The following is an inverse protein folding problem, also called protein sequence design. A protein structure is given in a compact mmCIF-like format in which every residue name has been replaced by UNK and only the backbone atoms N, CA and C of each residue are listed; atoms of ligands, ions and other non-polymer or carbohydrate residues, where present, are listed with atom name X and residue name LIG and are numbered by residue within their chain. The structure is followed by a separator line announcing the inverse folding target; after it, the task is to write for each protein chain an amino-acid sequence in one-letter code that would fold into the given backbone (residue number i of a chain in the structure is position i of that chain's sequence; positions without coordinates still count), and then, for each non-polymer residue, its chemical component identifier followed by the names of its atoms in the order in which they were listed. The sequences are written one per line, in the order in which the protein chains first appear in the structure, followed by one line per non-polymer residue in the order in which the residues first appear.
data_IF_726817898005
#
_entry.id   IF_726817898005
#
_cell.length_a   1.000
_cell.length_b   1.000
_cell.length_c   1.000
_cell.angle_alpha   90.00
_cell.angle_beta   90.00
_cell.angle_gamma   90.00
#
_symmetry.space_group_name_H-M   'P 1'
#
loop_
_entity.id
_entity.type
_entity.pdbx_description
1 polymer ?
#
# COMPACT_ATOMS: atom_id res chain seq x y z
N UNK A 1 59.59 -33.17 -15.21
CA UNK A 1 58.64 -33.13 -14.67
C UNK A 1 58.08 -32.11 -14.59
N UNK A 2 57.21 -31.84 -14.91
CA UNK A 2 56.36 -30.12 -15.26
C UNK A 2 55.33 -30.26 -14.52
N UNK A 3 54.80 -29.94 -13.25
CA UNK A 3 53.98 -29.54 -12.87
C UNK A 3 52.91 -28.82 -12.40
N UNK A 4 51.73 -28.76 -12.57
CA UNK A 4 50.93 -27.50 -12.76
C UNK A 4 50.04 -27.92 -11.41
N UNK A 5 49.88 -26.56 -10.31
CA UNK A 5 49.09 -26.50 -9.24
C UNK A 5 48.23 -25.32 -9.39
N UNK A 6 46.77 -25.30 -9.08
CA UNK A 6 45.65 -24.28 -8.67
C UNK A 6 46.57 -23.49 -7.55
N UNK A 7 46.71 -22.63 -7.67
CA UNK A 7 47.26 -21.61 -6.54
C UNK A 7 45.90 -20.89 -5.41
N UNK A 8 46.08 -21.55 -4.20
CA UNK A 8 44.75 -20.93 -3.36
C UNK A 8 44.89 -19.12 -3.65
N UNK A 9 43.93 -18.51 -3.14
CA UNK A 9 43.50 -17.04 -3.38
C UNK A 9 44.20 -17.00 -1.96
N UNK A 10 45.21 -15.88 -1.49
CA UNK A 10 45.25 -15.23 -0.88
C UNK A 10 44.77 -15.18 1.09
N UNK A 11 43.50 -14.87 0.33
CA UNK A 11 42.00 -14.67 1.35
C UNK A 11 41.77 -15.69 1.93
N UNK A 12 41.67 -16.67 1.35
CA UNK A 12 40.72 -18.31 1.35
C UNK A 12 41.47 -18.84 2.82
N UNK A 13 42.32 -18.53 3.34
CA UNK A 13 42.41 -19.54 5.21
C UNK A 13 41.84 -17.94 5.59
N UNK A 14 42.23 -16.75 5.43
CA UNK A 14 41.58 -16.14 6.25
C UNK A 14 39.76 -16.33 6.87
N UNK A 15 39.46 -16.24 5.10
CA UNK A 15 37.90 -16.54 5.39
C UNK A 15 36.88 -17.61 6.28
N UNK A 16 38.03 -19.01 5.68
CA UNK A 16 37.48 -20.27 6.40
C UNK A 16 37.69 -20.16 7.79
N UNK A 17 38.63 -19.66 8.38
CA UNK A 17 39.09 -19.58 9.28
C UNK A 17 37.83 -18.22 10.72
N UNK A 18 37.37 -17.35 9.76
CA UNK A 18 36.05 -16.44 10.14
C UNK A 18 35.22 -17.50 10.08
N UNK A 19 34.63 -18.08 9.02
CA UNK A 19 33.06 -18.43 9.25
C UNK A 19 33.27 -19.57 10.17
N UNK A 20 34.18 -20.47 10.48
CA UNK A 20 34.67 -21.31 11.66
C UNK A 20 34.07 -20.51 12.50
N UNK A 21 34.91 -19.75 13.06
CA UNK A 21 34.75 -18.63 14.45
C UNK A 21 33.33 -17.80 14.48
N UNK A 22 32.16 -18.08 13.47
CA UNK A 22 30.50 -17.54 13.27
C UNK A 22 30.16 -19.15 13.71
N UNK A 23 30.77 -20.15 13.81
CA UNK A 23 30.03 -20.87 13.68
C UNK A 23 29.28 -22.31 12.98
N UNK A 24 30.16 -21.59 11.75
CA UNK A 24 29.59 -22.65 10.29
C UNK A 24 30.43 -23.40 9.80
N UNK A 25 29.62 -24.36 9.51
CA UNK A 25 30.96 -25.68 8.87
C UNK A 25 31.32 -25.63 8.16
N UNK A 26 32.05 -25.55 7.26
CA UNK A 26 32.67 -25.35 6.04
C UNK A 26 33.13 -26.47 5.16
N UNK A 27 32.75 -26.67 3.97
CA UNK A 27 32.89 -28.08 3.57
C UNK A 27 33.89 -27.40 1.96
N UNK A 28 34.66 -28.60 1.21
CA UNK A 28 35.39 -28.49 0.39
C UNK A 28 34.52 -28.94 -0.35
N UNK A 29 34.04 -28.74 -1.56
CA UNK A 29 33.49 -29.67 -2.71
C UNK A 29 34.45 -29.33 -3.91
N UNK A 30 34.70 -30.84 -4.56
CA UNK A 30 36.04 -30.67 -6.39
C UNK A 30 35.98 -31.79 -6.76
N UNK A 31 35.77 -31.93 -8.29
CA UNK A 31 35.98 -32.97 -8.70
C UNK A 31 37.58 -33.63 -8.93
N UNK A 32 38.82 -32.90 -8.00
CA UNK A 32 40.19 -33.15 -8.01
C UNK A 32 40.01 -34.41 -7.31
N UNK A 33 41.33 -35.21 -7.40
CA UNK A 33 41.50 -36.39 -6.54
C UNK A 33 41.75 -35.90 -4.88
N UNK A 34 41.39 -37.06 -4.38
CA UNK A 34 41.48 -37.02 -2.49
C UNK A 34 42.84 -36.47 -2.03
N UNK A 35 44.05 -37.01 -2.74
CA UNK A 35 45.14 -36.38 -2.27
C UNK A 35 45.21 -34.88 -2.28
N UNK A 36 45.18 -34.48 -3.81
CA UNK A 36 45.15 -32.60 -3.65
C UNK A 36 43.99 -32.51 -2.88
N UNK A 37 42.99 -32.45 -3.15
CA UNK A 37 42.21 -31.77 -2.10
C UNK A 37 42.32 -31.94 -0.81
N UNK A 38 42.56 -33.00 -0.35
CA UNK A 38 43.04 -33.10 0.97
C UNK A 38 44.13 -32.07 1.87
N UNK A 39 45.12 -31.89 0.69
CA UNK A 39 46.38 -31.04 0.56
C UNK A 39 45.98 -29.40 0.61
N UNK A 40 45.00 -29.31 0.09
CA UNK A 40 44.70 -27.81 0.03
C UNK A 40 43.74 -27.42 0.91
N UNK A 41 42.71 -28.45 1.04
CA UNK A 41 41.70 -28.32 2.48
C UNK A 41 42.53 -28.00 3.75
N UNK A 42 43.44 -28.78 4.28
CA UNK A 42 44.65 -28.55 5.39
C UNK A 42 45.40 -27.35 5.26
N UNK A 43 45.88 -26.47 3.94
CA UNK A 43 46.48 -25.60 3.77
C UNK A 43 45.54 -24.53 4.33
N UNK A 44 44.22 -24.24 3.98
CA UNK A 44 43.49 -23.42 4.85
C UNK A 44 42.43 -23.43 5.84
N UNK A 45 42.57 -25.26 6.56
CA UNK A 45 41.79 -25.32 7.37
C UNK A 45 40.43 -25.59 7.39
N UNK A 46 40.21 -25.76 6.03
CA UNK A 46 38.85 -27.18 6.19
C UNK A 46 39.30 -28.63 6.43
N UNK A 47 38.85 -29.15 7.64
CA UNK A 47 38.13 -30.57 7.31
C UNK A 47 37.07 -31.32 6.84
N UNK A 48 36.08 -30.89 6.54
CA UNK A 48 34.79 -31.22 5.48
C UNK A 48 35.95 -31.60 4.44
N UNK A 49 36.15 -32.29 3.24
CA UNK A 49 36.27 -32.25 1.99
C UNK A 49 35.23 -33.69 1.72
N UNK A 50 34.96 -33.48 -0.09
CA UNK A 50 34.13 -34.33 -0.44
C UNK A 50 35.08 -33.67 -1.68
N UNK A 51 35.70 -34.98 -2.66
CA UNK A 51 36.67 -34.82 -3.59
C UNK A 51 35.99 -36.12 -4.43
N UNK A 52 36.70 -35.94 -5.74
CA UNK A 52 36.47 -36.63 -7.32
C UNK A 52 34.82 -36.86 -7.40
N UNK A 53 34.09 -35.22 -6.74
CA UNK A 53 32.81 -35.47 -7.14
C UNK A 53 32.38 -34.99 -8.53
N UNK A 54 31.51 -35.64 -9.48
CA UNK A 54 31.50 -35.10 -10.92
C UNK A 54 30.38 -33.89 -10.96
N UNK A 55 30.33 -32.87 -11.38
CA UNK A 55 29.53 -31.81 -11.97
C UNK A 55 28.03 -31.80 -11.14
N UNK A 56 27.66 -32.85 -12.32
CA UNK A 56 26.18 -33.60 -11.49
C UNK A 56 26.20 -33.86 -10.38
N UNK A 57 26.76 -34.40 -9.95
CA UNK A 57 26.69 -34.98 -8.21
C UNK A 57 26.88 -33.93 -7.16
N UNK A 58 27.80 -32.74 -7.57
CA UNK A 58 27.59 -31.66 -6.51
C UNK A 58 26.54 -31.29 -6.37
N UNK A 59 25.10 -31.44 -6.62
CA UNK A 59 24.14 -30.96 -6.08
C UNK A 59 23.45 -32.33 -5.31
N UNK A 60 23.60 -33.32 -5.88
CA UNK A 60 23.26 -34.62 -4.62
C UNK A 60 23.95 -34.13 -3.56
N UNK A 61 25.56 -34.38 -3.69
CA UNK A 61 26.05 -33.86 -2.07
C UNK A 61 25.69 -32.40 -1.39
N UNK A 62 24.75 -31.70 -1.82
CA UNK A 62 24.08 -30.18 -1.04
C UNK A 62 22.81 -31.15 -0.83
N UNK A 63 22.57 -31.75 -1.42
CA UNK A 63 21.08 -32.56 -1.21
C UNK A 63 21.01 -33.23 -0.11
N UNK A 64 22.29 -33.84 0.06
CA UNK A 64 22.63 -35.09 1.08
C UNK A 64 22.72 -34.02 3.02
N UNK A 65 23.60 -32.98 2.77
CA UNK A 65 23.90 -32.13 3.05
C UNK A 65 22.32 -31.19 4.37
N UNK A 66 21.76 -31.00 3.00
CA UNK A 66 20.57 -30.30 3.64
C UNK A 66 19.45 -31.45 4.17
N UNK A 67 19.55 -32.66 3.47
CA UNK A 67 18.60 -34.06 4.09
C UNK A 67 18.87 -34.34 5.53
N UNK A 68 20.76 -33.91 5.98
CA UNK A 68 20.90 -33.85 7.45
C UNK A 68 20.45 -32.60 8.23
N UNK A 69 19.57 -31.87 7.31
CA UNK A 69 19.07 -30.96 8.56
C UNK A 69 19.90 -29.86 8.47
N UNK A 70 20.93 -29.67 7.59
CA UNK A 70 21.67 -28.40 7.48
C UNK A 70 21.35 -27.28 6.30
N UNK A 71 20.98 -26.21 6.78
CA UNK A 71 20.79 -25.06 5.67
C UNK A 71 22.69 -24.73 5.01
N UNK A 72 22.35 -25.28 4.09
CA UNK A 72 23.58 -24.87 2.72
C UNK A 72 23.85 -23.66 2.33
N UNK A 73 24.82 -23.17 2.26
CA UNK A 73 25.06 -21.78 1.24
C UNK A 73 26.53 -22.92 0.57
N UNK A 74 25.96 -22.83 -1.07
CA UNK A 74 26.57 -23.08 -1.81
C UNK A 74 27.62 -22.16 -2.61
N UNK A 75 28.98 -21.71 -2.64
CA UNK A 75 29.95 -20.92 -3.05
C UNK A 75 30.66 -21.89 -4.62
N UNK A 76 30.65 -20.65 -5.87
CA UNK A 76 31.31 -21.53 -6.74
C UNK A 76 31.39 -20.75 -7.56
N UNK A 77 31.84 -21.17 -9.00
CA UNK A 77 32.06 -19.53 -10.46
C UNK A 77 30.97 -19.61 -11.58
N UNK A 78 29.91 -20.81 -10.76
CA UNK A 78 28.82 -20.98 -11.65
C UNK A 78 28.52 -21.20 -13.01
N UNK A 79 29.35 -21.71 -13.84
CA UNK A 79 29.62 -22.51 -14.92
C UNK A 79 29.54 -24.19 -14.56
N UNK A 80 30.58 -24.38 -13.89
CA UNK A 80 30.38 -25.92 -13.24
C UNK A 80 29.21 -26.79 -11.86
N UNK A 81 29.32 -25.30 -11.58
CA UNK A 81 28.34 -25.46 -10.28
C UNK A 81 26.87 -24.71 -10.14
N UNK A 82 26.26 -24.63 -11.42
CA UNK A 82 24.92 -23.91 -11.76
C UNK A 82 23.74 -25.43 -11.06
N UNK A 83 24.20 -26.48 -11.12
CA UNK A 83 22.97 -27.17 -10.61
C UNK A 83 23.12 -26.76 -8.58
N UNK A 84 24.26 -27.26 -8.20
CA UNK A 84 24.99 -27.51 -6.89
C UNK A 84 24.10 -25.58 -6.08
N UNK A 85 24.08 -24.63 -7.14
CA UNK A 85 24.37 -23.38 -6.45
C UNK A 85 22.37 -22.78 -6.67
N UNK A 86 22.14 -24.00 -7.54
CA UNK A 86 20.66 -24.08 -7.05
C UNK A 86 20.03 -24.85 -6.24
N UNK A 87 20.73 -25.36 -6.02
CA UNK A 87 19.77 -27.00 -5.15
C UNK A 87 20.08 -26.16 -3.41
N UNK A 88 21.53 -25.20 -3.28
CA UNK A 88 21.90 -24.80 -2.20
C UNK A 88 20.59 -23.93 -1.78
N UNK A 89 19.98 -23.84 -0.24
CA UNK A 89 19.39 -22.68 0.58
C UNK A 89 19.69 -21.44 0.17
N UNK A 90 21.19 -21.76 -0.31
CA UNK A 90 21.79 -19.72 -0.55
C UNK A 90 23.18 -20.39 -1.87
N UNK A 91 22.58 -20.08 -2.74
CA UNK A 91 23.68 -19.88 -4.11
C UNK A 91 24.48 -18.70 -4.30
N UNK A 92 26.35 -18.67 -4.30
CA UNK A 92 26.99 -17.58 -4.02
C UNK A 92 28.21 -17.75 -5.43
N UNK A 93 27.67 -16.95 -6.15
CA UNK A 93 28.37 -17.13 -7.32
C UNK A 93 29.96 -16.01 -7.07
N UNK A 94 31.16 -16.52 -7.47
CA UNK A 94 31.79 -15.75 -7.81
C UNK A 94 32.32 -14.98 -8.71
N UNK A 95 32.98 -13.76 -8.67
CA UNK A 95 33.39 -13.27 -9.94
C UNK A 95 32.40 -12.52 -10.90
N UNK A 96 32.84 -11.75 -12.12
CA UNK A 96 31.63 -11.42 -13.07
C UNK A 96 31.73 -13.05 -13.85
N UNK A 97 30.76 -13.94 -13.67
CA UNK A 97 30.78 -15.07 -14.01
C UNK A 97 29.61 -15.02 -15.64
N UNK A 98 30.16 -15.57 -16.16
CA UNK A 98 28.88 -15.36 -17.52
C UNK A 98 27.32 -15.40 -17.52
N UNK A 99 26.83 -14.89 -18.03
CA UNK A 99 25.43 -14.95 -17.68
C UNK A 99 24.77 -15.52 -17.36
N UNK A 100 24.47 -16.89 -17.46
CA UNK A 100 24.80 -18.52 -17.11
C UNK A 100 24.63 -18.33 -15.25
N UNK A 101 25.82 -17.68 -14.60
CA UNK A 101 26.10 -17.80 -13.50
C UNK A 101 25.45 -16.42 -12.78
N UNK A 102 25.17 -15.40 -13.10
CA UNK A 102 24.47 -14.80 -12.74
C UNK A 102 22.73 -14.63 -12.43
N UNK A 103 22.13 -15.64 -14.00
CA UNK A 103 20.77 -16.00 -13.40
C UNK A 103 20.72 -17.49 -12.40
N UNK A 104 22.07 -17.79 -11.85
CA UNK A 104 21.57 -19.37 -10.56
C UNK A 104 21.72 -18.77 -9.64
N UNK A 105 22.53 -17.55 -9.46
CA UNK A 105 22.89 -17.27 -7.84
C UNK A 105 22.20 -16.44 -7.25
N UNK A 106 21.82 -17.06 -6.04
CA UNK A 106 21.29 -15.86 -5.08
C UNK A 106 21.88 -14.36 -4.52
N UNK A 107 23.26 -14.70 -4.48
CA UNK A 107 24.50 -13.80 -4.30
C UNK A 107 25.42 -13.24 -5.35
N UNK A 108 25.89 -12.93 -5.82
CA UNK A 108 27.04 -12.04 -6.80
C UNK A 108 27.94 -11.88 -6.29
N UNK A 109 29.40 -11.85 -6.37
CA UNK A 109 30.76 -11.64 -5.49
C UNK A 109 31.58 -11.11 -6.74
N UNK A 110 31.83 -9.83 -7.10
CA UNK A 110 32.17 -8.69 -8.03
C UNK A 110 33.37 -9.13 -7.58
N UNK A 111 34.61 -8.25 -6.69
CA UNK A 111 35.91 -8.86 -6.20
C UNK A 111 36.35 -9.52 -6.08
N UNK A 112 35.67 -11.46 -6.50
CA UNK A 112 36.69 -12.42 -6.58
C UNK A 112 37.08 -12.83 -5.10
N UNK A 113 36.86 -12.45 -3.76
CA UNK A 113 37.61 -12.20 -2.85
C UNK A 113 36.47 -12.62 -1.99
N UNK A 114 36.75 -13.89 -1.15
CA UNK A 114 36.06 -15.05 -0.34
C UNK A 114 35.72 -14.03 0.93
N UNK A 115 36.48 -13.02 1.16
CA UNK A 115 35.88 -12.72 2.51
C UNK A 115 34.80 -11.34 2.31
N UNK A 116 33.95 -11.39 1.08
CA UNK A 116 32.79 -10.80 0.45
C UNK A 116 31.49 -11.98 1.18
N UNK A 117 31.89 -12.99 0.86
CA UNK A 117 30.84 -14.06 1.74
C UNK A 117 30.44 -13.57 3.21
N UNK A 118 31.31 -13.57 4.04
CA UNK A 118 31.70 -13.47 5.28
C UNK A 118 30.73 -11.69 5.72
N UNK A 119 31.17 -11.04 4.68
CA UNK A 119 30.27 -9.38 4.55
C UNK A 119 29.04 -9.31 4.18
N UNK A 120 28.48 -10.29 3.43
CA UNK A 120 27.09 -10.59 2.58
C UNK A 120 26.75 -11.10 4.47
N UNK A 121 27.01 -12.54 4.75
CA UNK A 121 26.42 -13.07 6.04
C UNK A 121 26.11 -12.12 7.00
N UNK A 122 27.57 -11.36 7.55
CA UNK A 122 27.13 -9.80 8.34
C UNK A 122 26.22 -9.30 8.27
N UNK A 123 26.31 -8.64 6.99
CA UNK A 123 25.14 -7.51 6.62
C UNK A 123 23.95 -7.99 6.53
N UNK A 124 23.74 -9.76 6.19
CA UNK A 124 22.56 -10.24 6.51
C UNK A 124 22.13 -10.37 7.78
N UNK A 125 22.45 -10.90 9.17
CA UNK A 125 22.74 -10.82 10.54
C UNK A 125 21.65 -8.92 10.53
N UNK A 126 22.72 -8.27 10.34
CA UNK A 126 22.44 -6.80 10.95
C UNK A 126 21.17 -6.61 10.04
N UNK A 127 20.42 -7.17 8.84
CA UNK A 127 19.51 -6.49 8.38
C UNK A 127 18.31 -7.27 9.22
N UNK A 128 18.52 -8.62 9.37
CA UNK A 128 17.66 -9.42 10.12
C UNK A 128 17.24 -8.44 11.42
N UNK A 129 18.64 -8.53 12.29
CA UNK A 129 18.60 -7.98 13.52
C UNK A 129 17.37 -6.44 13.34
N UNK A 130 17.56 -5.25 12.26
CA UNK A 130 16.49 -4.09 12.11
C UNK A 130 15.29 -4.57 11.82
N UNK A 131 15.25 -5.66 11.10
CA UNK A 131 13.64 -6.29 10.58
C UNK A 131 13.08 -6.42 12.03
N UNK A 132 13.67 -7.53 12.91
CA UNK A 132 13.52 -7.64 14.24
C UNK A 132 12.88 -6.53 15.34
N UNK A 133 13.43 -5.71 15.21
CA UNK A 133 13.47 -4.37 16.08
C UNK A 133 12.24 -3.63 15.42
N UNK A 134 12.04 -3.63 14.28
CA UNK A 134 11.20 -2.87 13.25
C UNK A 134 9.55 -3.24 13.82
N UNK A 135 9.52 -4.70 13.54
CA UNK A 135 8.76 -5.63 13.61
C UNK A 135 7.79 -5.55 15.08
N UNK A 136 8.89 -5.45 16.09
CA UNK A 136 8.64 -5.52 17.52
C UNK A 136 7.81 -3.99 17.16
N UNK A 137 8.38 -3.07 17.36
CA UNK A 137 7.89 -1.74 17.32
C UNK A 137 6.80 -1.59 17.03
N UNK A 138 6.22 -2.22 15.85
CA UNK A 138 4.83 -1.87 14.58
C UNK A 138 4.03 -2.95 16.00
N UNK A 139 4.64 -3.54 16.05
CA UNK A 139 3.61 -5.14 17.29
C UNK A 139 3.09 -4.47 18.64
N UNK A 140 4.40 -3.97 19.11
CA UNK A 140 4.09 -2.70 20.50
C UNK A 140 3.41 -1.84 20.45
N UNK A 141 2.56 -1.23 19.42
CA UNK A 141 1.83 -0.25 19.64
C UNK A 141 0.85 -0.78 19.04
N UNK A 142 0.39 -1.29 18.05
CA UNK A 142 -0.24 -2.54 18.04
C UNK A 142 -1.22 -2.87 19.40
N UNK A 143 -0.57 -3.97 19.99
CA UNK A 143 -0.51 -4.28 21.10
C UNK A 143 -1.26 -3.77 22.35
N UNK A 144 -0.59 -2.54 22.59
CA UNK A 144 -1.11 -1.64 23.34
C UNK A 144 -2.45 -0.89 23.04
N UNK A 145 -2.23 -0.31 21.62
CA UNK A 145 -3.16 0.53 21.22
C UNK A 145 -5.01 -0.10 21.09
N UNK A 146 -4.85 -1.55 20.48
CA UNK A 146 -6.19 -2.00 20.49
C UNK A 146 -7.12 -2.04 22.03
N UNK A 147 -6.40 -2.43 23.14
CA UNK A 147 -6.89 -2.53 24.14
C UNK A 147 -7.33 -0.79 24.70
N UNK A 148 -6.78 -0.09 24.34
CA UNK A 148 -7.34 1.05 24.37
C UNK A 148 -8.48 1.80 23.71
N UNK A 149 -7.96 1.59 22.43
CA UNK A 149 -9.52 1.67 21.40
C UNK A 149 -10.68 0.95 22.06
N UNK A 150 -10.24 -0.25 22.08
CA UNK A 150 -10.95 -0.75 22.65
C UNK A 150 -12.22 -0.61 24.37
N UNK A 151 -11.87 0.60 24.40
CA UNK A 151 -12.13 1.19 25.52
C UNK A 151 -11.92 0.36 27.02
N UNK A 152 -11.08 -0.09 27.41
CA UNK A 152 -10.35 -1.21 28.55
C UNK A 152 -10.25 0.04 29.52
N UNK A 153 -9.70 1.10 28.98
CA UNK A 153 -9.01 1.49 30.33
C UNK A 153 -9.62 2.68 30.41
N UNK A 154 -10.62 3.06 30.30
CA UNK A 154 -11.62 4.23 30.24
C UNK A 154 -11.67 5.13 32.07
N UNK A 155 -11.46 4.03 32.62
CA UNK A 155 -11.22 4.39 34.28
C UNK A 155 -10.57 4.96 34.96
N UNK A 156 -9.25 4.84 33.73
CA UNK A 156 -7.76 5.75 34.19
C UNK A 156 -7.93 6.88 32.87
N UNK A 157 -8.80 7.09 32.36
CA UNK A 157 -8.77 8.68 31.28
C UNK A 157 -7.89 8.25 30.18
N UNK A 158 -7.71 6.97 29.56
CA UNK A 158 -7.10 6.13 28.39
C UNK A 158 -8.11 6.35 27.37
N UNK A 159 -8.18 7.32 26.66
CA UNK A 159 -9.31 7.15 25.87
C UNK A 159 -7.79 7.72 24.27
N UNK A 160 -8.41 6.85 22.94
CA UNK A 160 -7.18 6.68 21.98
C UNK A 160 -8.24 7.54 21.00
N UNK A 161 -8.25 8.85 20.69
CA UNK A 161 -8.83 9.57 19.40
C UNK A 161 -8.51 9.10 18.37
N UNK A 162 -9.09 8.64 17.13
CA UNK A 162 -8.88 8.62 15.75
C UNK A 162 -7.27 9.64 15.18
N UNK A 163 -7.57 10.45 14.91
CA UNK A 163 -6.44 11.53 14.93
C UNK A 163 -5.57 10.82 15.56
N UNK A 164 -5.06 11.02 16.65
CA UNK A 164 -4.24 10.88 17.74
C UNK A 164 -3.56 9.27 17.83
N UNK A 165 -4.80 8.79 17.02
CA UNK A 165 -3.95 7.28 16.72
C UNK A 165 -3.21 7.42 15.15
N UNK A 166 -4.06 8.15 14.13
CA UNK A 166 -2.78 7.99 13.11
C UNK A 166 -2.18 9.06 12.92
N UNK A 167 -2.06 10.07 14.07
CA UNK A 167 -0.47 10.77 14.29
C UNK A 167 0.81 10.39 14.64
N UNK A 168 0.16 8.96 15.91
CA UNK A 168 0.97 8.07 16.69
C UNK A 168 1.27 7.48 15.45
N UNK A 169 0.83 6.73 14.66
CA UNK A 169 1.24 5.92 13.28
C UNK A 169 2.43 6.64 11.97
N UNK A 170 1.74 7.61 11.78
CA UNK A 170 2.84 8.63 10.88
C UNK A 170 4.09 9.00 12.07
N UNK A 171 3.74 9.14 12.69
CA UNK A 171 5.59 9.42 13.84
C UNK A 171 6.36 8.17 14.02
N UNK A 172 5.66 6.74 14.11
CA UNK A 172 6.34 5.73 14.35
C UNK A 172 6.72 4.97 12.71
N UNK A 173 6.49 5.44 12.09
CA UNK A 173 6.80 5.17 10.18
C UNK A 173 8.71 6.22 10.47
N UNK A 174 8.50 6.85 10.81
CA UNK A 174 9.42 7.95 10.31
C UNK A 174 10.32 7.03 11.53
N UNK A 175 10.36 7.18 12.62
CA UNK A 175 11.06 6.26 13.69
C UNK A 175 11.92 4.94 12.71
N UNK A 176 10.79 4.30 12.30
CA UNK A 176 11.08 2.85 11.59
C UNK A 176 12.23 2.93 10.58
N UNK A 177 11.99 4.13 10.21
CA UNK A 177 12.21 4.62 8.49
C UNK A 177 14.00 4.81 8.93
N UNK A 178 13.98 5.44 10.43
CA UNK A 178 15.21 6.33 10.22
C UNK A 178 15.93 4.86 11.01
N UNK A 179 15.76 4.49 12.15
CA UNK A 179 16.06 2.85 12.58
C UNK A 179 16.94 2.24 11.13
N UNK A 180 16.17 2.26 10.32
CA UNK A 180 15.95 1.38 9.33
C UNK A 180 17.69 1.63 8.16
N UNK A 181 17.65 3.12 8.25
CA UNK A 181 18.82 3.98 7.67
C UNK A 181 19.83 3.82 8.24
N UNK A 182 20.30 3.45 9.54
CA UNK A 182 21.63 3.58 10.22
C UNK A 182 22.32 2.05 9.82
N UNK A 183 21.53 1.34 9.14
CA UNK A 183 21.95 0.32 8.08
C UNK A 183 23.25 0.92 6.96
N UNK A 184 22.80 1.93 6.84
CA UNK A 184 23.80 2.71 5.78
C UNK A 184 25.21 2.63 6.40
N UNK A 185 25.39 3.07 7.57
CA UNK A 185 26.62 3.30 8.60
C UNK A 185 26.95 1.29 8.63
N UNK A 186 26.73 0.57 8.15
CA UNK A 186 27.39 -0.83 8.03
C UNK A 186 28.65 -0.49 7.35
N UNK A 187 29.98 -0.93 8.00
CA UNK A 187 31.04 -0.86 7.83
C UNK A 187 31.11 -2.85 8.21
N UNK A 188 31.80 -3.74 7.25
CA UNK A 188 32.37 -5.31 7.59
C UNK A 188 33.27 -5.10 8.53
N UNK A 189 33.39 -5.99 9.33
CA UNK A 189 34.04 -6.39 10.17
C UNK A 189 34.28 -5.31 11.20
N UNK A 190 33.27 -4.21 10.93
CA UNK A 190 32.74 -3.83 12.52
C UNK A 190 32.15 -3.14 12.98
N UNK A 191 32.03 -2.80 14.25
CA UNK A 191 30.46 -2.54 15.54
C UNK A 191 29.83 -2.00 14.66
N UNK A 192 28.67 -1.73 14.42
CA UNK A 192 27.65 -0.54 14.47
C UNK A 192 27.31 -0.59 16.00
N UNK A 193 27.81 0.60 16.36
CA UNK A 193 27.22 1.07 17.86
C UNK A 193 25.87 1.80 17.39
N UNK A 194 26.35 2.17 17.31
CA UNK A 194 24.66 3.38 16.45
C UNK A 194 23.75 2.17 16.39
N UNK A 195 23.76 1.22 15.33
CA UNK A 195 22.67 0.40 15.38
C UNK A 195 22.40 -0.71 16.91
N UNK A 196 23.75 -0.89 17.45
CA UNK A 196 22.94 -1.32 18.77
C UNK A 196 22.11 -0.72 19.95
N UNK A 197 22.55 0.50 19.71
CA UNK A 197 21.94 1.64 20.50
C UNK A 197 20.73 1.90 20.39
N UNK A 198 20.24 2.11 18.84
CA UNK A 198 19.30 2.82 18.64
C UNK A 198 17.75 1.72 18.93
N UNK A 199 18.24 0.37 19.44
CA UNK A 199 16.62 0.56 20.15
C UNK A 199 16.43 0.75 21.72
N UNK A 200 17.47 0.72 22.35
CA UNK A 200 16.98 1.28 23.50
C UNK A 200 16.80 3.32 23.41
N UNK A 201 17.06 3.54 22.37
CA UNK A 201 16.90 4.64 21.94
C UNK A 201 15.77 4.89 22.05
N UNK A 202 15.20 4.29 20.78
CA UNK A 202 13.91 4.00 20.02
C UNK A 202 12.51 3.54 21.37
N UNK A 203 13.09 2.45 22.06
CA UNK A 203 12.29 2.26 23.09
C UNK A 203 12.03 3.59 24.14
N UNK A 204 12.87 4.63 24.72
CA UNK A 204 12.76 5.80 25.15
C UNK A 204 11.86 6.64 24.69
N UNK A 205 12.16 7.04 23.49
CA UNK A 205 11.89 8.05 22.76
C UNK A 205 10.18 7.64 22.20
N UNK A 206 9.86 6.51 22.05
CA UNK A 206 8.77 5.91 22.16
C UNK A 206 7.39 6.07 23.33
N UNK A 207 8.40 5.33 24.40
CA UNK A 207 7.62 5.25 25.49
C UNK A 207 7.46 7.17 26.18
N UNK A 208 8.19 7.84 25.66
CA UNK A 208 8.12 9.18 25.94
C UNK A 208 6.87 9.81 24.88
N UNK A 209 6.53 9.74 23.94
CA UNK A 209 6.13 10.19 22.54
C UNK A 209 4.84 9.32 23.26
N UNK A 210 4.35 8.33 23.64
CA UNK A 210 3.35 7.42 24.06
C UNK A 210 2.47 7.78 25.50
N UNK A 211 3.31 8.40 26.35
CA UNK A 211 3.24 8.82 27.31
C UNK A 211 2.71 10.30 27.56
N UNK A 212 3.12 11.24 26.34
CA UNK A 212 2.51 12.30 25.97
C UNK A 212 1.56 12.74 25.15
N UNK A 213 1.08 11.52 24.58
CA UNK A 213 -0.01 11.24 23.61
C UNK A 213 -1.21 10.39 24.64
N UNK A 214 -0.73 9.67 25.83
CA UNK A 214 -1.36 9.63 26.67
C UNK A 214 -2.15 10.84 27.47
N UNK A 215 -0.93 11.64 27.76
CA UNK A 215 -1.15 12.95 28.63
C UNK A 215 -2.13 13.50 28.07
N UNK A 216 -2.14 14.12 26.54
CA UNK A 216 -2.77 14.83 25.32
C UNK A 216 -3.86 14.59 25.83
N UNK A 217 -4.20 13.28 25.72
CA UNK A 217 -5.82 12.67 25.68
C UNK A 217 -6.26 12.67 26.92
N UNK A 218 -5.77 12.64 27.89
CA UNK A 218 -6.46 12.94 29.12
C UNK A 218 -6.51 14.15 29.73
N UNK A 219 -6.03 15.14 29.81
CA UNK A 219 -5.51 16.22 29.85
C UNK A 219 -6.53 17.04 29.17
N UNK A 220 -7.07 16.30 27.37
CA UNK A 220 -8.23 16.72 26.56
C UNK A 220 -9.75 16.42 27.44
N UNK A 221 -9.88 15.68 28.92
CA UNK A 221 -10.72 14.71 29.21
C UNK A 221 -11.30 15.17 30.09
N UNK A 222 -9.93 16.11 30.95
CA UNK A 222 -10.15 16.44 32.36
C UNK A 222 -10.61 18.09 32.18
N UNK A 223 -10.53 18.38 30.86
CA UNK A 223 -10.67 20.18 30.47
C UNK A 223 -12.07 19.95 30.06
N UNK A 224 -12.98 18.77 29.79
CA UNK A 224 -14.20 18.73 29.39
C UNK A 224 -15.50 18.77 30.60
N UNK A 225 -14.84 18.67 32.09
CA UNK A 225 -15.74 18.71 33.27
C UNK A 225 -15.69 20.18 34.12
N UNK A 226 -14.92 21.17 33.50
CA UNK A 226 -14.82 22.58 34.45
C UNK A 226 -15.05 23.71 33.35
N UNK A 227 -14.90 23.49 31.50
CA UNK A 227 -15.74 24.33 30.71
C UNK A 227 -17.07 24.59 30.39
N UNK A 228 -18.24 23.65 30.74
CA UNK A 228 -19.37 23.38 31.19
C UNK A 228 -20.49 24.41 31.33
N UNK A 229 -19.65 25.80 31.73
CA UNK A 229 -20.45 27.52 31.81
C UNK A 229 -19.55 28.24 31.21
N UNK A 230 -18.60 28.24 30.29
CA UNK A 230 -18.19 29.32 29.64
C UNK A 230 -17.35 29.08 28.56
N UNK A 231 -17.81 28.02 27.44
CA UNK A 231 -17.30 28.27 25.53
C UNK A 231 -18.98 27.99 25.15
N UNK A 232 -19.58 28.90 25.23
CA UNK A 232 -20.96 29.42 23.67
C UNK A 232 -19.71 29.98 23.00
N UNK A 233 -18.44 29.58 22.30
CA UNK A 233 -18.26 30.33 20.81
C UNK A 233 -16.88 29.84 20.69
N UNK A 234 -16.55 29.01 19.36
CA UNK A 234 -15.50 28.30 19.09
C UNK A 234 -15.93 26.91 19.17
N UNK A 235 -16.75 26.16 18.30
CA UNK A 235 -17.01 24.63 18.06
C UNK A 235 -16.98 24.58 16.52
N UNK A 236 -15.78 24.40 16.68
CA UNK A 236 -15.24 23.29 15.09
C UNK A 236 -16.00 22.10 15.12
N UNK A 237 -17.33 22.09 14.86
CA UNK A 237 -17.91 21.04 14.33
C UNK A 237 -17.13 19.45 13.85
N UNK A 238 -16.78 19.13 14.34
CA UNK A 238 -16.73 17.07 13.60
C UNK A 238 -18.32 17.25 13.37
N UNK A 239 -18.03 17.10 11.92
CA UNK A 239 -19.32 16.72 11.19
C UNK A 239 -19.44 15.45 11.20
N UNK A 240 -20.24 14.83 11.63
CA UNK A 240 -20.43 13.15 11.37
C UNK A 240 -20.39 12.65 10.03
N UNK A 241 -19.30 11.62 9.86
CA UNK A 241 -19.29 11.48 8.18
C UNK A 241 -20.31 10.76 7.94
N UNK A 242 -20.76 9.53 8.50
CA UNK A 242 -21.94 8.82 8.75
C UNK A 242 -23.17 9.24 8.28
N UNK A 243 -22.80 10.44 9.27
CA UNK A 243 -24.84 11.58 8.45
C UNK A 243 -24.21 12.35 6.84
N UNK A 244 -23.09 12.00 6.78
CA UNK A 244 -22.58 12.69 4.95
C UNK A 244 -22.98 11.41 4.13
N UNK A 245 -22.71 10.32 4.39
CA UNK A 245 -22.62 9.40 3.87
C UNK A 245 -23.85 8.67 3.45
N UNK A 246 -25.08 8.92 4.28
CA UNK A 246 -26.73 8.63 4.76
C UNK A 246 -26.76 9.44 4.11
N UNK A 247 -26.44 10.83 3.57
CA UNK A 247 -27.30 12.13 2.73
C UNK A 247 -26.44 11.90 1.34
N UNK A 248 -25.52 11.52 1.15
CA UNK A 248 -25.27 11.23 -0.14
C UNK A 248 -25.73 10.07 -0.81
N UNK A 249 -25.81 8.87 -0.28
CA UNK A 249 -26.43 7.71 -0.83
C UNK A 249 -27.97 7.97 -0.78
N UNK A 250 -28.50 8.91 -0.46
CA UNK A 250 -30.35 9.22 -0.29
C UNK A 250 -30.40 10.17 -1.47
N UNK A 251 -29.63 11.10 -1.87
CA UNK A 251 -29.50 11.97 -2.71
C UNK A 251 -29.19 11.35 -4.46
N UNK A 252 -30.26 12.34 -5.22
CA UNK A 252 -29.34 11.50 -6.67
C UNK A 252 -28.39 12.88 -7.08
N UNK A 253 -27.52 11.65 -7.68
CA UNK A 253 -26.13 12.55 -8.12
C UNK A 253 -25.64 11.91 -9.81
N UNK A 254 -25.23 12.80 -10.50
CA UNK A 254 -24.81 12.86 -12.03
C UNK A 254 -23.77 13.04 -12.18
N UNK A 255 -22.92 13.04 -13.13
CA UNK A 255 -21.31 13.38 -13.72
C UNK A 255 -21.71 13.97 -14.96
N UNK A 256 -21.08 14.64 -15.12
CA UNK A 256 -20.49 15.16 -16.60
C UNK A 256 -19.02 15.64 -16.84
N UNK A 257 -18.89 16.12 -17.78
CA UNK A 257 -16.79 16.04 -18.40
C UNK A 257 -16.54 17.25 -18.32
N UNK A 258 -15.94 17.77 -18.16
CA UNK A 258 -15.17 19.02 -18.79
C UNK A 258 -13.54 18.82 -19.76
N UNK A 259 -13.78 18.09 -20.49
CA UNK A 259 -12.63 17.40 -21.52
C UNK A 259 -12.49 15.96 -20.74
N UNK A 260 -11.48 15.41 -20.18
CA UNK A 260 -11.54 14.61 -19.86
C UNK A 260 -11.53 14.30 -17.95
N UNK A 261 -11.94 15.65 -17.44
CA UNK A 261 -12.03 15.38 -15.72
C UNK A 261 -13.79 15.35 -15.61
N UNK A 262 -14.03 14.53 -14.84
CA UNK A 262 -15.45 14.46 -14.52
C UNK A 262 -15.54 15.31 -13.13
N UNK A 263 -16.47 15.93 -13.29
CA UNK A 263 -16.99 16.69 -12.34
C UNK A 263 -18.56 16.20 -11.50
N UNK A 264 -18.78 15.92 -10.41
CA UNK A 264 -19.78 15.27 -9.95
C UNK A 264 -20.88 16.44 -9.16
N UNK A 265 -22.31 16.07 -9.56
CA UNK A 265 -23.67 17.05 -9.24
C UNK A 265 -24.16 16.24 -8.05
N UNK A 266 -24.28 16.75 -7.05
CA UNK A 266 -25.06 15.99 -6.20
C UNK A 266 -26.37 17.32 -5.93
N UNK A 267 -27.85 16.43 -5.70
CA UNK A 267 -29.09 17.13 -5.38
C UNK A 267 -28.74 17.40 -4.51
N UNK A 268 -29.36 18.43 -3.61
CA UNK A 268 -29.57 18.58 -2.48
C UNK A 268 -30.88 19.61 -2.24
N UNK A 269 -31.56 19.34 -1.56
CA UNK A 269 -33.10 19.82 -1.38
C UNK A 269 -33.47 20.77 0.03
N UNK A 270 -32.61 20.14 0.93
CA UNK A 270 -32.78 21.28 2.15
C UNK A 270 -31.94 20.61 3.08
N UNK A 271 -31.70 21.94 4.11
CA UNK A 271 -30.45 21.98 4.92
C UNK A 271 -29.63 21.24 4.95
N UNK A 272 -28.25 21.02 4.49
CA UNK A 272 -27.14 20.12 4.68
C UNK A 272 -27.12 19.89 5.89
N UNK A 273 -27.10 18.56 6.91
CA UNK A 273 -27.03 17.81 7.95
C UNK A 273 -25.73 18.28 8.64
N UNK A 274 -25.49 19.72 9.07
CA UNK A 274 -24.56 19.91 10.17
C UNK A 274 -23.35 20.47 9.81
N UNK A 275 -23.56 20.51 8.26
CA UNK A 275 -22.24 21.58 7.52
C UNK A 275 -22.61 22.62 7.57
N UNK A 276 -21.59 23.43 7.82
CA UNK A 276 -21.70 25.01 7.66
C UNK A 276 -20.99 26.00 6.91
N UNK A 277 -21.20 26.93 6.34
CA UNK A 277 -20.83 27.80 5.35
C UNK A 277 -19.62 28.33 5.40
N UNK A 278 -18.23 28.06 4.88
CA UNK A 278 -16.88 28.66 5.07
C UNK A 278 -17.14 30.15 4.46
N UNK A 279 -17.71 30.29 3.26
CA UNK A 279 -18.07 31.46 2.38
C UNK A 279 -19.84 31.35 2.14
N UNK A 280 -20.45 32.91 2.26
CA UNK A 280 -21.75 32.50 1.59
C UNK A 280 -22.34 31.56 2.29
N UNK A 281 -24.09 30.98 1.28
CA UNK A 281 -25.04 30.88 1.92
C UNK A 281 -25.05 29.21 1.58
N UNK A 282 -25.91 28.17 2.11
CA UNK A 282 -26.14 26.90 1.79
C UNK A 282 -27.30 26.78 1.25
N UNK A 283 -27.99 27.48 1.21
CA UNK A 283 -29.64 27.96 0.29
C UNK A 283 -29.42 28.15 -1.30
N UNK A 284 -30.15 27.03 -1.65
CA UNK A 284 -29.87 26.47 -3.43
C UNK A 284 -31.17 26.56 -4.09
N UNK A 285 -31.29 27.96 -4.46
CA UNK A 285 -32.64 28.39 -5.64
C UNK A 285 -31.77 27.33 -7.02
N UNK A 286 -32.31 27.89 -7.94
CA UNK A 286 -32.85 27.25 -9.24
C UNK A 286 -31.17 27.79 -9.86
N UNK A 287 -30.72 27.50 -10.77
CA UNK A 287 -29.31 27.87 -11.54
C UNK A 287 -28.61 28.33 -10.22
N UNK A 288 -28.45 28.07 -9.18
CA UNK A 288 -27.64 28.01 -7.81
C UNK A 288 -26.45 26.71 -7.67
N UNK A 289 -25.51 27.14 -7.54
CA UNK A 289 -24.56 26.22 -6.52
C UNK A 289 -24.08 26.23 -5.54
N UNK A 290 -23.52 25.10 -4.57
CA UNK A 290 -23.38 25.67 -3.53
C UNK A 290 -21.68 24.33 -3.65
N UNK A 291 -20.07 24.53 -3.41
CA UNK A 291 -18.85 24.37 -3.74
C UNK A 291 -18.99 23.31 -2.75
N UNK A 292 -18.03 22.28 -2.72
CA UNK A 292 -17.30 21.33 -1.49
C UNK A 292 -15.84 22.38 -1.83
N UNK A 293 -15.45 21.96 -0.46
CA UNK A 293 -13.99 22.83 -0.41
C UNK A 293 -12.83 22.60 -1.08
N UNK A 294 -12.62 21.62 -1.60
CA UNK A 294 -11.64 20.62 -2.30
C UNK A 294 -11.85 21.31 -4.00
N UNK A 295 -13.15 21.26 -4.36
CA UNK A 295 -14.07 21.56 -6.00
C UNK A 295 -13.90 23.33 -5.79
N UNK A 296 -14.17 23.92 -4.81
CA UNK A 296 -14.14 25.29 -5.09
C UNK A 296 -12.95 25.79 -4.94
N UNK A 297 -11.42 25.59 -4.22
CA UNK A 297 -10.30 25.41 -4.15
C UNK A 297 -9.43 24.92 -5.76
N UNK A 298 -10.00 24.38 -6.51
CA UNK A 298 -9.38 23.45 -7.80
C UNK A 298 -9.80 25.02 -8.47
N UNK A 299 -10.92 24.97 -8.84
CA UNK A 299 -12.13 26.26 -9.54
C UNK A 299 -11.37 27.45 -9.20
N UNK A 300 -10.63 28.09 -8.43
CA UNK A 300 -10.45 29.19 -8.10
C UNK A 300 -9.07 29.00 -8.61
N UNK A 301 -8.34 28.13 -8.68
CA UNK A 301 -7.09 27.79 -9.33
C UNK A 301 -6.47 27.99 -10.45
N UNK A 302 -7.61 27.61 -10.83
CA UNK A 302 -8.09 27.72 -12.79
C UNK A 302 -8.54 28.81 -12.68
N UNK A 303 -8.71 29.66 -12.09
CA UNK A 303 -9.69 31.34 -12.28
C UNK A 303 -11.08 31.07 -12.76
N UNK A 304 -12.32 30.05 -12.39
CA UNK A 304 -13.07 29.74 -13.19
C UNK A 304 -14.29 30.93 -12.26
N UNK A 305 -13.69 31.19 -10.68
CA UNK A 305 -14.10 32.25 -10.29
C UNK A 305 -13.85 32.84 -9.18
N UNK A 306 -13.41 34.16 -8.35
CA UNK A 306 -12.75 34.55 -7.04
C UNK A 306 -14.09 34.61 -6.23
N UNK A 307 -14.91 35.11 -6.17
CA UNK A 307 -15.81 35.41 -5.29
C UNK A 307 -16.96 34.23 -5.35
N UNK A 308 -17.51 34.10 -3.98
CA UNK A 308 -19.10 33.85 -3.75
C UNK A 308 -20.13 34.87 -4.33
N UNK A 309 -20.81 34.80 -5.55
CA UNK A 309 -21.55 35.92 -5.85
C UNK A 309 -21.34 35.96 -7.62
N UNK A 310 -19.99 35.34 -8.12
CA UNK A 310 -19.61 35.17 -9.28
C UNK A 310 -20.28 34.37 -9.59
N UNK A 311 -21.16 34.49 -11.17
CA UNK A 311 -21.56 33.84 -12.64
C UNK A 311 -20.89 33.45 -13.19
N UNK A 312 -20.95 31.92 -13.74
CA UNK A 312 -20.34 31.23 -14.63
C UNK A 312 -21.39 30.78 -15.95
N UNK A 313 -20.69 31.72 -16.88
CA UNK A 313 -21.80 31.55 -18.22
C UNK A 313 -21.61 29.86 -19.07
N UNK A 314 -22.38 29.57 -19.78
CA UNK A 314 -22.74 28.40 -20.12
C UNK A 314 -21.71 26.78 -19.40
N UNK A 315 -22.26 26.90 -18.19
CA UNK A 315 -22.29 25.78 -17.64
C UNK A 315 -22.70 24.55 -17.37
N UNK A 316 -22.28 23.73 -18.63
CA UNK A 316 -22.74 22.13 -18.66
C UNK A 316 -24.29 22.20 -19.03
N UNK A 317 -24.46 22.92 -20.28
CA UNK A 317 -25.65 23.29 -20.85
C UNK A 317 -26.39 24.41 -20.50
N UNK A 318 -26.26 24.88 -19.30
CA UNK A 318 -27.13 25.54 -18.96
C UNK A 318 -26.52 27.10 -19.06
N UNK A 319 -27.52 28.30 -19.24
CA UNK A 319 -26.90 29.27 -19.90
C UNK A 319 -25.87 30.52 -19.14
N UNK A 320 -25.97 30.09 -17.60
CA UNK A 320 -25.96 30.77 -16.24
C UNK A 320 -25.00 29.94 -14.83
N UNK A 321 -24.79 30.06 -14.24
CA UNK A 321 -24.46 29.04 -12.68
C UNK A 321 -23.95 30.06 -11.89
N UNK A 322 -24.69 30.35 -11.10
CA UNK A 322 -23.89 31.28 -9.39
C UNK A 322 -23.37 30.26 -8.50
N UNK A 323 -22.45 30.69 -8.43
CA UNK A 323 -21.85 30.10 -6.59
C UNK A 323 -22.33 30.74 -5.86
N UNK A 324 -23.45 29.98 -5.01
CA UNK A 324 -23.85 31.19 -4.26
C UNK A 324 -22.99 30.39 -2.76
N UNK A 325 -22.40 29.85 -2.27
CA UNK A 325 -21.67 29.29 -1.12
C UNK A 325 -20.49 28.15 -1.51
N UNK A 326 -19.64 28.37 -0.25
CA UNK A 326 -18.62 27.16 -0.42
C UNK A 326 -18.58 26.69 1.04
N UNK A 327 -18.93 25.55 1.21
CA UNK A 327 -18.46 24.45 2.56
C UNK A 327 -17.25 24.35 3.25
N UNK A 328 -17.78 24.35 4.34
CA UNK A 328 -16.64 23.85 5.57
C UNK A 328 -15.85 22.74 4.70
N UNK A 329 -14.96 22.45 5.15
CA UNK A 329 -13.91 20.81 4.30
C UNK A 329 -13.97 20.38 5.53
N UNK A 330 -15.36 19.35 4.96
CA UNK A 330 -15.89 18.14 5.88
C UNK A 330 -14.82 17.20 5.74
N UNK A 331 -13.44 16.68 5.18
CA UNK A 331 -12.86 15.75 5.08
C UNK A 331 -13.94 14.25 4.52
N UNK A 332 -14.65 14.73 3.76
CA UNK A 332 -15.45 13.40 3.19
C UNK A 332 -15.38 13.52 1.33
N UNK A 333 -16.01 12.77 1.12
CA UNK A 333 -15.97 13.13 -0.48
C UNK A 333 -16.75 14.15 -1.01
N UNK A 334 -17.51 15.08 0.10
CA UNK A 334 -18.58 15.96 -0.58
C UNK A 334 -18.23 17.00 -0.88
N UNK A 335 -16.74 17.15 -0.34
CA UNK A 335 -15.85 18.05 -0.31
C UNK A 335 -15.69 18.27 -2.45
N UNK A 336 -15.68 17.46 -2.65
CA UNK A 336 -15.51 17.36 -4.01
C UNK A 336 -16.84 17.45 -4.95
N UNK A 337 -17.88 18.17 -4.75
CA UNK A 337 -18.92 18.16 -5.26
C UNK A 337 -19.32 19.24 -5.69
N UNK A 338 -20.19 19.54 -6.57
CA UNK A 338 -21.12 20.12 -7.18
C UNK A 338 -22.54 20.32 -6.28
N UNK A 339 -22.71 21.18 -5.54
CA UNK A 339 -24.48 21.28 -4.67
C UNK A 339 -25.21 21.49 -5.31
N UNK A 340 -26.55 20.86 -6.16
CA UNK A 340 -27.24 22.06 -6.79
C UNK A 340 -29.17 21.65 -6.22
N UNK A 341 -29.60 22.31 -6.57
CA UNK A 341 -31.08 21.57 -6.39
C UNK A 341 -31.61 20.87 -7.14
N UNK A 342 -32.77 19.69 -6.99
CA UNK A 342 -33.12 18.81 -8.22
C UNK A 342 -33.59 19.16 -9.43
N UNK A 343 -33.58 20.21 -9.63
CA UNK A 343 -34.49 21.23 -10.52
C UNK A 343 -33.63 21.43 -11.81
N UNK A 344 -32.34 21.97 -11.06
CA UNK A 344 -31.00 22.56 -11.38
C UNK A 344 -30.17 21.15 -12.24
N UNK A 345 -29.84 20.26 -11.33
CA UNK A 345 -29.81 18.64 -11.48
C UNK A 345 -30.12 18.10 -12.38
N UNK A 346 -31.88 18.25 -13.16
CA UNK A 346 -32.17 18.05 -14.23
C UNK A 346 -32.00 18.50 -15.26
N UNK A 347 -31.73 19.57 -15.92
CA UNK A 347 -31.74 20.78 -16.70
C UNK A 347 -29.75 20.76 -17.38
N UNK A 348 -29.39 20.04 -15.90
CA UNK A 348 -27.67 19.78 -16.42
C UNK A 348 -27.64 18.71 -17.89
N UNK A 349 -26.47 19.14 -17.98
CA UNK A 349 -26.35 18.46 -19.75
C UNK A 349 -25.35 17.33 -19.45
N UNK A 350 -25.98 16.46 -18.23
CA UNK A 350 -25.19 15.33 -17.70
C UNK A 350 -24.84 14.48 -18.65
N UNK A 351 -23.80 13.27 -18.54
CA UNK A 351 -23.93 12.28 -19.20
C UNK A 351 -24.23 10.87 -18.28
N UNK A 352 -23.93 10.59 -17.10
CA UNK A 352 -24.44 9.69 -16.35
C UNK A 352 -24.92 10.10 -15.40
N UNK A 353 -26.22 9.10 -14.65
CA UNK A 353 -26.26 8.76 -13.14
C UNK A 353 -25.44 8.17 -12.15
N UNK A 354 -25.46 8.26 -11.20
CA UNK A 354 -24.51 7.65 -10.42
C UNK A 354 -25.06 6.96 -8.85
N UNK A 355 -25.47 6.02 -8.75
CA UNK A 355 -25.68 5.21 -7.70
C UNK A 355 -25.32 5.03 -6.65
N UNK A 356 -25.38 5.61 -5.49
CA UNK A 356 -24.71 5.43 -4.49
C UNK A 356 -25.41 4.30 -3.62
N UNK A 357 -24.47 3.11 -3.17
CA UNK A 357 -24.42 2.21 -1.81
C UNK A 357 -24.29 2.19 -0.76
N UNK A 358 -24.79 2.10 0.49
CA UNK A 358 -23.74 1.79 1.65
C UNK A 358 -23.42 0.82 2.26
N UNK A 359 -22.32 -0.13 2.09
CA UNK A 359 -22.32 -1.67 2.61
C UNK A 359 -21.27 -1.22 3.46
N UNK A 360 -21.79 -1.62 5.23
CA UNK A 360 -20.38 -1.51 6.08
C UNK A 360 -20.26 -0.39 6.60
N UNK A 361 -20.59 0.66 6.16
CA UNK A 361 -20.48 1.73 6.75
C UNK A 361 -19.49 2.55 5.33
N UNK A 362 -18.92 1.72 4.28
CA UNK A 362 -18.53 2.30 3.27
C UNK A 362 -19.27 2.37 1.90
N UNK A 363 -19.27 3.74 1.81
CA UNK A 363 -20.01 4.10 0.40
C UNK A 363 -19.44 3.58 -0.91
N UNK A 364 -20.26 2.86 -1.98
CA UNK A 364 -19.82 2.53 -3.19
C UNK A 364 -20.55 3.35 -4.53
N UNK A 365 -19.76 3.62 -5.35
CA UNK A 365 -20.28 4.51 -6.10
C UNK A 365 -20.37 3.42 -7.40
N UNK A 366 -21.46 3.77 -8.41
CA UNK A 366 -21.96 2.91 -9.70
C UNK A 366 -22.15 4.55 -10.76
N UNK A 367 -21.79 4.34 -11.30
CA UNK A 367 -21.32 4.76 -12.95
C UNK A 367 -22.53 3.89 -13.65
N UNK A 368 -23.67 4.77 -14.25
CA UNK A 368 -24.73 3.99 -15.06
C UNK A 368 -24.22 4.19 -16.62
N UNK A 369 -23.56 3.21 -16.92
CA UNK A 369 -23.23 3.14 -18.89
C UNK A 369 -24.40 2.81 -19.61
N UNK A 370 -24.27 4.02 -21.10
CA UNK A 370 -24.89 4.07 -22.35
C UNK A 370 -24.09 3.68 -22.70
N UNK A 371 -24.53 3.67 -24.63
CA UNK A 371 -23.98 3.92 -25.47
C UNK A 371 -23.29 5.30 -26.01
N UNK A 372 -23.76 6.04 -25.41
CA UNK A 372 -23.65 7.49 -25.56
C UNK A 372 -23.10 8.34 -24.19
N UNK A 373 -22.61 7.36 -23.24
CA UNK A 373 -22.03 8.22 -21.55
C UNK A 373 -21.16 7.35 -21.44
N UNK A 374 -20.21 6.70 -21.83
CA UNK A 374 -18.88 5.54 -21.65
C UNK A 374 -17.67 6.68 -21.57
N UNK A 375 -17.50 7.37 -20.43
CA UNK A 375 -16.51 8.24 -19.91
C UNK A 375 -15.05 8.36 -21.40
N UNK A 376 -14.52 9.42 -21.78
CA UNK A 376 -13.60 9.42 -22.05
C UNK A 376 -12.92 9.27 -22.43
N UNK A 377 -12.00 8.57 -21.15
CA UNK A 377 -11.06 7.58 -20.91
C UNK A 377 -11.09 6.28 -20.66
N UNK A 378 -12.14 5.89 -21.19
CA UNK A 378 -12.40 4.47 -21.20
C UNK A 378 -13.25 3.98 -22.25
N UNK A 379 -13.43 4.86 -23.43
CA UNK A 379 -13.89 4.69 -24.70
C UNK A 379 -13.16 3.47 -25.44
N UNK A 380 -12.01 3.27 -25.07
CA UNK A 380 -11.17 1.91 -26.44
C UNK A 380 -11.42 0.84 -24.77
N UNK A 381 -11.53 0.99 -23.70
CA UNK A 381 -11.97 -0.46 -23.00
C UNK A 381 -13.53 -0.66 -22.97
N UNK A 382 -14.64 -0.18 -22.92
CA UNK A 382 -15.90 0.00 -22.97
C UNK A 382 -15.93 -0.73 -24.14
N UNK A 383 -16.38 -1.57 -24.45
CA UNK A 383 -17.32 -1.84 -25.58
C UNK A 383 -18.34 -1.69 -25.49
N UNK A 384 -19.01 -0.89 -26.97
CA UNK A 384 -20.81 -0.59 -26.58
C UNK A 384 -21.70 -1.64 -26.93
N UNK A 385 -23.03 -1.62 -26.11
CA UNK A 385 -23.58 -2.96 -24.99
C UNK A 385 -22.89 -4.11 -24.54
N UNK A 386 -21.68 -3.82 -23.98
CA UNK A 386 -20.98 -4.86 -23.36
C UNK A 386 -21.31 -5.12 -22.00
N UNK A 387 -21.88 -4.21 -21.36
CA UNK A 387 -22.43 -3.56 -19.91
C UNK A 387 -24.37 -4.45 -20.03
N UNK A 388 -24.69 -5.49 -21.00
CA UNK A 388 -25.75 -5.76 -20.98
C UNK A 388 -25.74 -7.20 -20.32
N UNK A 389 -26.36 -7.46 -19.83
CA UNK A 389 -26.88 -9.24 -18.78
C UNK A 389 -26.33 -10.16 -19.40
N UNK A 390 -25.35 -11.16 -19.57
CA UNK A 390 -25.00 -12.29 -20.46
C UNK A 390 -25.36 -13.43 -19.54
N UNK A 391 -25.80 -14.41 -20.28
CA UNK A 391 -26.00 -15.75 -19.28
C UNK A 391 -24.97 -16.68 -19.31
N UNK A 392 -24.19 -17.07 -18.26
CA UNK A 392 -23.06 -18.19 -17.67
C UNK A 392 -23.92 -19.16 -17.24
N UNK A 393 -23.94 -20.28 -17.72
CA UNK A 393 -24.43 -21.67 -17.20
C UNK A 393 -25.74 -21.45 -16.69
N UNK A 394 -26.45 -21.13 -17.88
CA UNK A 394 -28.22 -20.86 -17.27
C UNK A 394 -28.69 -19.95 -16.86
N UNK A 395 -27.54 -19.01 -15.66
CA UNK A 395 -27.96 -17.88 -15.19
C UNK A 395 -27.46 -16.40 -15.63
N UNK A 396 -27.91 -15.40 -15.47
CA UNK A 396 -27.92 -14.13 -16.10
C UNK A 396 -27.14 -13.53 -14.70
N UNK A 397 -25.71 -12.53 -15.65
CA UNK A 397 -24.84 -12.38 -14.81
C UNK A 397 -24.77 -10.51 -14.99
N UNK A 398 -24.89 -9.71 -14.65
CA UNK A 398 -24.51 -8.49 -15.58
C UNK A 398 -23.07 -8.35 -15.12
N UNK A 399 -22.21 -7.58 -16.27
CA UNK A 399 -21.11 -7.25 -16.37
C UNK A 399 -21.07 -6.06 -15.60
N UNK A 400 -20.13 -6.41 -14.77
CA UNK A 400 -19.11 -4.77 -14.19
C UNK A 400 -17.43 -4.73 -14.54
N UNK A 401 -17.63 -3.43 -14.74
CA UNK A 401 -16.13 -2.83 -14.87
C UNK A 401 -15.98 -1.89 -13.80
N UNK A 402 -14.60 -2.06 -13.09
CA UNK A 402 -14.05 -1.78 -11.78
C UNK A 402 -12.89 -0.64 -12.20
N UNK A 403 -13.26 0.68 -11.43
CA UNK A 403 -11.75 1.70 -11.40
C UNK A 403 -11.08 0.75 -10.57
N UNK A 404 -9.49 1.31 -11.53
CA UNK A 404 -7.99 0.63 -10.45
C UNK A 404 -8.40 0.69 -8.64
N UNK A 405 -8.52 1.90 -8.17
CA UNK A 405 -8.10 1.54 -6.95
C UNK A 405 -9.25 0.76 -6.15
N UNK A 406 -10.33 0.99 -6.78
CA UNK A 406 -11.44 -0.53 -6.30
C UNK A 406 -11.23 -1.68 -6.44
N UNK A 407 -10.53 -1.76 -7.90
CA UNK A 407 -10.27 -2.97 -8.10
C UNK A 407 -9.02 -3.81 -7.27
N UNK A 408 -8.64 -2.58 -6.78
CA UNK A 408 -7.00 -3.10 -5.91
C UNK A 408 -7.47 -3.27 -4.57
N UNK A 409 -8.85 -2.54 -4.12
CA UNK A 409 -9.04 -3.31 -2.88
C UNK A 409 -9.93 -4.34 -2.70
N UNK A 410 -10.60 -4.68 -3.59
CA UNK A 410 -11.26 -6.13 -4.09
C UNK A 410 -10.61 -7.08 -4.09
N UNK A 411 -9.19 -6.98 -4.97
CA UNK A 411 -8.54 -8.28 -5.11
C UNK A 411 -7.69 -8.28 -3.94
N UNK A 412 -7.16 -7.20 -2.52
CA UNK A 412 -6.70 -7.67 -1.74
C UNK A 412 -7.78 -7.88 -0.59
N UNK A 413 -8.95 -8.45 -0.82
CA UNK A 413 -10.54 -8.85 -0.11
C UNK A 413 -10.79 -10.18 -0.92
N UNK A 414 -10.11 -10.44 -1.45
CA UNK A 414 -9.57 -12.11 -2.58
C UNK A 414 -11.48 -12.13 -2.66
N UNK A 415 -12.32 -10.97 -3.36
CA UNK A 415 -13.56 -10.63 -3.69
C UNK A 415 -13.72 -11.38 -5.59
N UNK A 416 -12.59 -11.05 -6.12
CA UNK A 416 -12.33 -11.79 -7.27
C UNK A 416 -10.45 -11.79 -7.71
N UNK A 417 -9.92 -12.14 -8.64
CA UNK A 417 -9.00 -12.78 -8.85
C UNK A 417 -8.30 -11.95 -10.52
N UNK A 418 -8.94 -12.36 -11.35
CA UNK A 418 -9.33 -11.62 -12.68
C UNK A 418 -10.52 -11.52 -13.33
N UNK A 419 -10.10 -10.89 -14.44
CA UNK A 419 -11.51 -10.70 -15.12
C UNK A 419 -12.23 -11.53 -16.02
N UNK A 420 -13.43 -12.07 -16.09
CA UNK A 420 -14.23 -13.16 -16.49
C UNK A 420 -14.49 -14.24 -15.21
N UNK A 421 -13.88 -13.56 -13.98
CA UNK A 421 -14.83 -14.37 -12.49
C UNK A 421 -16.07 -13.56 -12.25
N UNK A 422 -16.95 -14.83 -11.50
CA UNK A 422 -18.24 -14.61 -11.22
C UNK A 422 -18.18 -14.29 -9.54
N UNK A 423 -18.92 -12.96 -9.50
CA UNK A 423 -19.38 -12.56 -8.34
C UNK A 423 -20.68 -13.10 -7.69
N UNK A 424 -20.77 -13.61 -6.87
CA UNK A 424 -22.83 -13.87 -6.58
C UNK A 424 -23.01 -12.72 -5.23
N UNK A 425 -24.17 -12.13 -5.43
CA UNK A 425 -24.79 -11.71 -4.40
C UNK A 425 -23.62 -9.88 -4.87
N UNK A 426 -23.10 -9.65 -5.52
CA UNK A 426 -22.67 -8.26 -5.15
C UNK A 426 -24.23 -7.34 -5.08
N UNK A 427 -24.58 -6.39 -4.55
CA UNK A 427 -25.44 -5.34 -4.20
C UNK A 427 -26.78 -6.20 -4.86
N UNK A 428 -26.84 -6.97 -4.42
CA UNK A 428 -28.17 -7.76 -4.83
C UNK A 428 -28.30 -8.21 -6.44
N UNK A 429 -27.17 -8.15 -6.76
CA UNK A 429 -27.06 -8.58 -8.60
C UNK A 429 -25.60 -10.12 -8.38
N UNK A 430 -26.16 -11.11 -9.50
CA UNK A 430 -24.89 -11.92 -9.67
C UNK A 430 -24.33 -10.80 -10.94
N UNK A 431 -22.84 -10.61 -10.37
CA UNK A 431 -21.95 -10.03 -11.62
C UNK A 431 -21.11 -10.82 -11.76
N UNK A 432 -20.47 -10.24 -13.60
CA UNK A 432 -18.87 -10.81 -13.92
C UNK A 432 -18.18 -9.93 -14.19
N UNK A 433 -17.12 -10.14 -13.61
CA UNK A 433 -16.02 -8.60 -13.76
C UNK A 433 -15.69 -8.88 -14.93
N UNK A 434 -16.16 -7.50 -16.11
CA UNK A 434 -15.57 -7.65 -17.09
C UNK A 434 -14.37 -7.21 -17.52
N UNK A 435 -14.13 -6.20 -16.96
CA UNK A 435 -12.56 -5.91 -16.66
C UNK A 435 -12.05 -4.86 -15.51
N UNK A 436 -11.00 -4.46 -15.62
CA UNK A 436 -10.43 -3.10 -14.74
C UNK A 436 -9.89 -2.46 -15.80
N UNK A 437 -10.16 -1.04 -15.43
CA UNK A 437 -9.91 0.02 -15.64
C UNK A 437 -8.59 0.77 -15.34
N UNK A 438 -8.20 1.42 -16.57
CA UNK A 438 -6.98 2.02 -16.35
C UNK A 438 -7.14 2.92 -15.35
N UNK A 439 -5.73 3.89 -15.25
CA UNK A 439 -5.82 4.53 -13.62
C UNK A 439 -6.20 5.97 -14.16
N UNK A 440 -6.62 6.69 -13.73
CA UNK A 440 -6.98 8.16 -14.33
C UNK A 440 -6.87 9.05 -12.86
N UNK A 441 -6.48 8.94 -12.10
CA UNK A 441 -6.05 10.09 -10.75
C UNK A 441 -7.46 10.49 -10.74
N UNK A 442 -8.35 10.19 -10.83
CA UNK A 442 -10.13 10.62 -10.54
C UNK A 442 -10.81 10.23 -10.04
N UNK A 443 -12.29 10.58 -9.51
CA UNK A 443 -12.82 9.84 -8.81
C UNK A 443 -13.73 8.73 -9.29
N UNK A 444 -13.24 8.51 -10.84
CA UNK A 444 -13.55 7.36 -11.76
C UNK A 444 -12.96 5.87 -11.26
N UNK A 445 -11.69 6.34 -10.85
CA UNK A 445 -10.75 5.13 -9.90
C UNK A 445 -11.38 4.00 -8.83
N UNK A 446 -12.59 4.77 -8.27
CA UNK A 446 -13.22 4.46 -7.09
C UNK A 446 -14.60 3.98 -7.53
N UNK A 447 -14.35 4.16 -8.63
CA UNK A 447 -16.28 3.34 -9.08
C UNK A 447 -16.21 1.97 -9.26
N UNK A 448 -17.44 1.93 -9.64
CA UNK A 448 -17.80 0.48 -10.58
C UNK A 448 -18.77 1.09 -11.78
N UNK A 449 -18.94 0.46 -13.22
CA UNK A 449 -19.58 0.53 -13.81
C UNK A 449 -20.52 -0.20 -14.48
N UNK A 450 -21.64 -0.26 -14.51
CA UNK A 450 -23.05 -1.24 -15.10
C UNK A 450 -23.99 -0.59 -15.44
N UNK A 451 -24.52 -1.00 -16.28
CA UNK A 451 -25.83 -0.73 -17.04
C UNK A 451 -26.44 0.13 -16.21
N UNK A 452 -26.84 1.27 -17.44
CA UNK A 452 -27.81 2.19 -16.19
C UNK A 452 -28.97 1.68 -15.66
N UNK A 453 -29.52 0.62 -16.77
CA UNK A 453 -31.03 0.03 -16.17
C UNK A 453 -30.51 -0.85 -14.89
N UNK A 454 -29.53 -1.18 -14.49
CA UNK A 454 -29.11 -2.42 -13.41
C UNK A 454 -30.01 -1.65 -11.87
N UNK A 455 -30.86 -2.18 -11.83
CA UNK A 455 -30.98 -1.68 -10.11
C UNK A 455 -30.15 -2.52 -8.61
N UNK A 456 -29.90 -1.65 -7.75
CA UNK A 456 -28.79 -1.95 -6.79
C UNK A 456 -29.55 -2.22 -5.54
N UNK A 457 -29.97 -3.40 -4.57
CA UNK A 457 -29.85 -3.21 -3.58
C UNK A 457 -29.43 -2.15 -2.79
N UNK A 458 -30.15 -1.44 -2.13
CA UNK A 458 -29.23 -0.78 -0.73
C UNK A 458 -29.54 -0.77 0.17
#
# INVERSE_FOLDING_TARGET
AIAVADTLKETSKEAVTKLAKMGIAVYMITGDNERTARAIAQQVGITNVLAEVLPEEKANEVKKLQQGGKKVAMVGDGVNDAPALAQADLGITMGSGTDVAMETGGIVIIKNDLNDVISAIELSRQTYGKIKQNMFFALFYNIIGIPIAARIFVGLGLVLKPELAGLAMALSSISVVTNSLLLRYFRPRKRNYASMVAPAVMVILFSLLFFEFARISSNMTGSASMNAQTAITGQSKAVNATAINTFIAASSMRVAFAGDEPKLFLAASIALPQITAREGTLTLQDDEMVLGATEAAMMRREGLFQNVGDVIGKFFGLPVMRIVGIMEPTGTLLDNYHLVNPATLDALTTQANIQAVLAEGNMKLFYGLTDENIPPAFQSQIAKGSYAAVTVAGKPYIPIYIGTSEANMMLAEKLFQAAGDLIKNLFGNNVIVAGILPVTNSPLDEMHFIGAEVRLVR
#
